data_IF_703920438959
#
_entry.id   IF_703920438959
#
_cell.length_a   1.000
_cell.length_b   1.000
_cell.length_c   1.000
_cell.angle_alpha   90.00
_cell.angle_beta   90.00
_cell.angle_gamma   90.00
#
_symmetry.space_group_name_H-M   'P 1'
#
loop_
_entity.id
_entity.type
_entity.pdbx_description
1 polymer ?
#
# COMPACT_ATOMS: atom_id res chain seq x y z
N UNK A 1 -19.61 44.68 -26.98
CA UNK A 1 -19.37 45.65 -28.53
C UNK A 1 -19.19 44.26 -30.02
N UNK A 2 -20.38 44.98 -30.55
CA UNK A 2 -20.28 43.42 -31.73
C UNK A 2 -18.62 44.08 -32.29
N UNK A 3 -18.00 43.09 -32.30
CA UNK A 3 -16.96 43.09 -33.27
C UNK A 3 -17.43 43.28 -34.37
N UNK A 4 -17.53 43.75 -35.37
CA UNK A 4 -17.29 43.36 -36.88
C UNK A 4 -16.74 42.12 -37.07
N UNK A 5 -16.86 41.01 -37.24
CA UNK A 5 -16.60 39.89 -38.02
C UNK A 5 -16.35 39.94 -39.55
N UNK A 6 -15.36 39.75 -39.99
CA UNK A 6 -15.38 39.53 -41.62
C UNK A 6 -16.65 38.88 -42.05
N UNK A 7 -17.15 38.72 -42.94
CA UNK A 7 -18.04 38.08 -43.38
C UNK A 7 -17.16 37.14 -44.61
N UNK A 8 -17.33 35.84 -44.24
CA UNK A 8 -16.91 35.01 -45.24
C UNK A 8 -17.71 34.79 -46.88
N UNK A 9 -17.00 34.91 -47.74
CA UNK A 9 -16.78 34.62 -49.26
C UNK A 9 -17.71 33.35 -49.18
N UNK A 10 -18.78 33.35 -50.05
CA UNK A 10 -19.08 32.00 -50.97
C UNK A 10 -18.37 31.03 -51.18
N UNK A 11 -17.07 31.24 -51.94
CA UNK A 11 -16.07 30.34 -52.30
C UNK A 11 -15.19 29.84 -50.85
N UNK A 12 -15.04 30.47 -50.22
CA UNK A 12 -14.84 30.29 -49.08
C UNK A 12 -15.59 29.51 -47.78
N UNK A 13 -16.65 29.76 -47.92
CA UNK A 13 -17.17 28.34 -47.24
C UNK A 13 -17.88 27.29 -48.35
N UNK A 14 -17.58 27.03 -49.47
CA UNK A 14 -17.30 26.28 -50.16
C UNK A 14 -16.32 25.34 -50.01
N UNK A 15 -15.08 25.96 -49.95
CA UNK A 15 -14.09 25.21 -49.43
C UNK A 15 -13.75 24.21 -47.90
N UNK A 16 -14.28 25.13 -47.27
CA UNK A 16 -14.58 24.66 -46.11
C UNK A 16 -15.37 23.52 -46.08
N UNK A 17 -16.30 23.46 -46.62
CA UNK A 17 -17.07 22.68 -46.48
C UNK A 17 -16.39 20.95 -47.48
N UNK A 18 -16.20 21.32 -48.34
CA UNK A 18 -15.76 20.23 -48.96
C UNK A 18 -14.38 19.88 -48.64
N UNK A 19 -13.57 20.49 -48.06
CA UNK A 19 -12.21 20.03 -47.30
C UNK A 19 -12.66 19.23 -45.59
N UNK A 20 -14.39 19.30 -45.25
CA UNK A 20 -14.99 18.71 -43.99
C UNK A 20 -15.22 17.04 -44.50
N UNK A 21 -16.09 17.46 -45.98
CA UNK A 21 -16.80 16.27 -46.16
C UNK A 21 -15.94 15.40 -47.02
N UNK A 22 -14.51 15.90 -47.29
CA UNK A 22 -13.58 14.83 -47.68
C UNK A 22 -12.88 13.95 -46.72
N UNK A 23 -12.67 14.30 -45.64
CA UNK A 23 -12.26 13.53 -44.44
C UNK A 23 -12.74 13.12 -43.04
N UNK A 24 -13.55 11.88 -43.53
CA UNK A 24 -14.49 11.72 -42.54
C UNK A 24 -13.77 10.83 -41.27
N UNK A 25 -12.72 10.68 -41.61
CA UNK A 25 -12.17 9.73 -40.34
C UNK A 25 -11.08 10.58 -39.73
N UNK A 26 -10.95 11.40 -40.28
CA UNK A 26 -9.61 12.46 -39.81
C UNK A 26 -10.29 13.92 -40.26
N UNK A 27 -11.44 14.79 -39.51
CA UNK A 27 -11.47 15.81 -39.57
C UNK A 27 -10.48 16.86 -39.19
N UNK A 28 -10.28 18.16 -40.40
CA UNK A 28 -9.17 19.10 -40.09
C UNK A 28 -9.58 19.78 -38.65
N UNK A 29 -8.65 20.10 -38.18
CA UNK A 29 -8.74 21.08 -37.09
C UNK A 29 -8.62 21.96 -37.58
N UNK A 30 -9.55 23.26 -36.28
CA UNK A 30 -9.71 24.78 -36.61
C UNK A 30 -8.45 25.40 -36.86
N UNK A 31 -7.55 25.29 -36.59
CA UNK A 31 -6.52 26.10 -37.79
C UNK A 31 -5.94 25.54 -38.69
N UNK A 32 -6.20 24.26 -38.86
CA UNK A 32 -6.22 23.83 -40.51
C UNK A 32 -7.42 24.26 -41.28
N UNK A 33 -8.61 24.52 -41.14
CA UNK A 33 -9.46 25.37 -41.71
C UNK A 33 -9.55 26.47 -41.67
N UNK A 34 -9.07 27.08 -40.88
CA UNK A 34 -8.78 28.47 -41.41
C UNK A 34 -7.89 29.13 -41.89
N UNK A 35 -6.47 28.54 -41.80
CA UNK A 35 -5.60 28.18 -42.85
C UNK A 35 -5.72 28.39 -44.57
N UNK A 36 -6.55 27.21 -44.20
CA UNK A 36 -7.63 26.55 -45.98
C UNK A 36 -8.20 28.09 -46.51
N UNK A 37 -9.16 28.67 -45.45
CA UNK A 37 -10.37 29.50 -45.79
C UNK A 37 -9.23 31.29 -46.08
N UNK A 38 -8.07 31.14 -45.41
CA UNK A 38 -7.57 32.44 -45.68
C UNK A 38 -6.71 32.75 -46.21
N UNK A 39 -6.19 31.50 -47.08
CA UNK A 39 -4.17 31.21 -47.60
C UNK A 39 -3.48 32.20 -46.83
N UNK A 40 -3.50 31.92 -45.15
CA UNK A 40 -2.53 33.03 -44.67
C UNK A 40 -2.40 31.82 -43.24
N UNK A 41 -1.02 31.85 -42.62
CA UNK A 41 -0.34 30.71 -42.08
C UNK A 41 0.11 31.40 -41.00
N UNK A 42 -0.33 32.75 -40.85
CA UNK A 42 -0.62 33.38 -39.32
C UNK A 42 -1.60 33.22 -38.13
N UNK A 43 -2.54 33.14 -38.64
CA UNK A 43 -3.98 32.79 -38.52
C UNK A 43 -4.34 31.85 -37.52
N UNK A 44 -4.62 31.83 -36.37
CA UNK A 44 -5.46 31.08 -34.98
C UNK A 44 -6.50 31.08 -34.58
N UNK A 45 -7.24 30.13 -34.37
CA UNK A 45 -8.73 30.02 -33.74
C UNK A 45 -8.91 31.19 -33.28
N UNK A 46 -8.20 31.74 -32.10
CA UNK A 46 -8.50 32.90 -31.56
C UNK A 46 -8.41 34.58 -32.53
N UNK A 47 -8.01 34.43 -33.32
CA UNK A 47 -8.07 35.61 -34.54
C UNK A 47 -9.33 35.60 -34.93
N UNK A 48 -9.95 36.86 -35.61
CA UNK A 48 -10.96 37.63 -35.79
C UNK A 48 -11.44 36.86 -37.24
N UNK A 49 -10.35 36.35 -37.95
CA UNK A 49 -10.81 35.49 -38.73
C UNK A 49 -11.15 33.94 -38.73
N UNK A 50 -10.82 33.57 -37.40
CA UNK A 50 -10.66 32.02 -36.70
C UNK A 50 -12.31 32.25 -36.15
N UNK A 51 -12.83 33.42 -35.56
CA UNK A 51 -14.11 33.92 -35.06
C UNK A 51 -15.36 33.64 -36.16
N UNK A 52 -14.71 34.10 -37.40
CA UNK A 52 -15.74 34.20 -38.37
C UNK A 52 -16.22 32.71 -38.84
N UNK A 53 -14.88 32.03 -39.14
CA UNK A 53 -14.58 30.30 -39.13
C UNK A 53 -15.69 29.64 -38.70
N UNK A 54 -15.37 29.98 -36.92
CA UNK A 54 -16.12 29.04 -36.38
C UNK A 54 -17.58 29.40 -35.65
N UNK A 55 -17.86 30.80 -36.22
CA UNK A 55 -19.19 30.91 -36.10
C UNK A 55 -19.90 29.96 -37.16
N UNK A 56 -19.73 30.50 -38.65
CA UNK A 56 -19.49 29.67 -39.86
C UNK A 56 -20.04 28.47 -39.50
N UNK A 57 -19.24 27.62 -39.02
CA UNK A 57 -19.12 26.06 -38.71
C UNK A 57 -19.93 25.25 -37.97
N UNK A 58 -20.20 26.69 -36.91
CA UNK A 58 -21.47 26.45 -35.59
C UNK A 58 -22.54 26.45 -36.50
N UNK A 59 -23.15 27.63 -37.39
CA UNK A 59 -24.10 27.91 -38.09
C UNK A 59 -24.86 26.51 -38.40
N UNK A 60 -23.82 25.27 -39.16
CA UNK A 60 -23.80 24.42 -39.90
C UNK A 60 -24.12 23.09 -38.92
N UNK A 61 -23.86 23.34 -37.50
CA UNK A 61 -23.83 22.48 -36.43
C UNK A 61 -22.09 21.58 -36.64
N UNK A 62 -21.74 22.10 -37.42
CA UNK A 62 -19.72 21.25 -37.13
C UNK A 62 -19.13 22.06 -35.81
N UNK A 63 -18.34 21.19 -35.12
CA UNK A 63 -17.52 21.48 -33.90
C UNK A 63 -16.51 21.10 -34.62
N UNK A 64 -15.28 22.19 -35.04
CA UNK A 64 -14.45 21.71 -35.43
C UNK A 64 -13.07 21.39 -34.23
N UNK A 65 -12.37 20.58 -34.47
CA UNK A 65 -11.43 20.02 -33.30
C UNK A 65 -10.71 21.28 -33.32
N UNK A 66 -10.25 21.39 -31.37
CA UNK A 66 -9.48 22.23 -30.64
C UNK A 66 -7.76 21.97 -31.50
N UNK A 67 -6.79 22.77 -31.65
CA UNK A 67 -5.70 22.29 -31.84
C UNK A 67 -4.65 21.33 -30.32
N UNK A 68 -5.15 21.27 -29.20
CA UNK A 68 -5.00 20.79 -28.24
C UNK A 68 -6.19 19.58 -27.73
N UNK A 69 -6.79 18.74 -28.55
CA UNK A 69 -7.44 18.03 -28.34
C UNK A 69 -6.80 16.51 -28.75
N UNK A 70 -6.28 15.99 -27.33
CA UNK A 70 -5.64 14.95 -27.18
C UNK A 70 -6.10 13.75 -28.05
N UNK A 71 -5.78 13.28 -29.02
CA UNK A 71 -6.00 12.35 -29.95
C UNK A 71 -5.63 11.09 -28.94
N UNK A 72 -6.29 9.81 -28.39
CA UNK A 72 -5.69 8.52 -27.69
C UNK A 72 -5.65 7.85 -28.79
N UNK A 73 -4.24 7.48 -29.52
CA UNK A 73 -3.92 7.14 -30.41
C UNK A 73 -3.83 5.69 -29.46
N UNK A 74 -4.74 4.94 -30.08
CA UNK A 74 -5.09 3.00 -30.11
C UNK A 74 -3.88 1.95 -29.67
N UNK A 75 -3.69 1.22 -29.18
CA UNK A 75 -2.87 0.58 -29.12
C UNK A 75 -2.45 -0.03 -30.82
N UNK A 76 -0.76 0.06 -30.96
CA UNK A 76 -0.56 -0.84 -32.27
C UNK A 76 -0.90 -2.02 -32.35
N UNK A 77 -1.50 -2.78 -33.20
CA UNK A 77 -1.81 -4.62 -33.57
C UNK A 77 0.03 -4.59 -33.59
N UNK A 78 0.33 -5.67 -32.77
CA UNK A 78 1.76 -6.33 -33.37
C UNK A 78 1.49 -7.54 -34.22
N UNK A 79 2.35 -7.91 -35.36
CA UNK A 79 2.45 -8.82 -36.15
C UNK A 79 2.82 -10.00 -35.17
N UNK A 80 2.36 -11.12 -36.30
CA UNK A 80 3.35 -12.78 -35.57
C UNK A 80 4.02 -12.62 -35.17
N UNK A 81 5.38 -12.59 -36.42
CA UNK A 81 6.86 -12.20 -35.32
C UNK A 81 7.23 -11.67 -34.60
N UNK A 82 6.31 -10.21 -34.07
CA UNK A 82 6.83 -9.67 -33.22
C UNK A 82 6.27 -10.44 -32.11
N UNK A 83 5.12 -11.13 -32.01
CA UNK A 83 4.32 -11.69 -31.06
C UNK A 83 5.02 -13.24 -30.34
N UNK A 84 5.75 -13.90 -32.00
CA UNK A 84 6.38 -15.13 -31.39
C UNK A 84 7.86 -14.35 -30.76
N UNK A 85 8.79 -13.03 -31.21
CA UNK A 85 9.65 -12.68 -30.60
C UNK A 85 9.43 -12.62 -29.27
N UNK A 86 8.02 -11.59 -28.56
CA UNK A 86 7.90 -11.88 -27.56
C UNK A 86 7.53 -12.85 -26.66
N UNK A 87 6.77 -13.77 -26.93
CA UNK A 87 6.84 -15.14 -26.58
C UNK A 87 7.98 -15.99 -25.89
N UNK A 88 9.13 -15.64 -27.20
CA UNK A 88 10.10 -16.21 -26.71
C UNK A 88 11.24 -15.33 -25.67
N UNK A 89 11.36 -14.13 -26.32
CA UNK A 89 12.44 -13.62 -24.85
C UNK A 89 11.65 -12.60 -23.99
N UNK A 90 10.33 -13.19 -23.30
CA UNK A 90 9.55 -12.52 -22.36
C UNK A 90 10.51 -12.98 -21.18
N UNK A 91 11.54 -13.75 -20.80
CA UNK A 91 12.21 -14.23 -19.96
C UNK A 91 13.20 -13.94 -19.78
N UNK A 92 13.72 -13.28 -21.01
CA UNK A 92 15.05 -12.79 -20.77
C UNK A 92 15.15 -11.53 -20.94
N UNK A 93 14.07 -10.21 -21.10
CA UNK A 93 14.12 -8.76 -21.50
C UNK A 93 12.66 -8.19 -21.11
N UNK A 94 13.17 -7.14 -20.48
CA UNK A 94 11.95 -6.14 -19.98
C UNK A 94 11.01 -5.89 -21.44
N UNK A 95 9.80 -5.73 -21.32
CA UNK A 95 8.93 -4.95 -22.19
C UNK A 95 9.11 -3.96 -23.23
N UNK A 96 10.40 -3.01 -22.14
CA UNK A 96 10.20 -1.82 -22.74
C UNK A 96 11.94 -2.33 -23.97
N UNK A 97 12.95 -2.82 -23.53
CA UNK A 97 14.18 -3.80 -24.32
C UNK A 97 13.29 -4.41 -25.38
N UNK A 98 12.58 -4.81 -25.04
CA UNK A 98 11.98 -5.85 -26.37
C UNK A 98 11.10 -4.66 -27.32
N UNK A 99 10.19 -3.26 -26.77
CA UNK A 99 10.23 -3.14 -27.37
C UNK A 99 10.92 -2.06 -28.42
N UNK A 100 12.09 -1.65 -27.87
CA UNK A 100 13.21 -0.92 -28.45
C UNK A 100 14.09 -1.70 -29.60
N UNK A 101 14.00 -3.12 -29.15
CA UNK A 101 14.45 -4.08 -30.21
C UNK A 101 13.67 -4.01 -31.74
N UNK A 102 12.13 -4.37 -31.27
CA UNK A 102 11.19 -4.89 -32.34
C UNK A 102 10.99 -3.65 -33.10
N UNK A 103 10.97 -2.35 -32.39
CA UNK A 103 10.48 -1.16 -33.06
C UNK A 103 11.96 -0.23 -33.77
N UNK A 104 13.09 -0.64 -33.56
CA UNK A 104 14.22 -0.19 -33.80
C UNK A 104 14.16 1.65 -33.38
N UNK A 105 14.02 1.51 -32.35
CA UNK A 105 13.89 3.12 -31.38
C UNK A 105 14.43 3.29 -30.19
N UNK A 106 15.56 3.47 -30.11
CA UNK A 106 16.30 3.45 -28.56
C UNK A 106 15.67 4.99 -27.42
N UNK A 107 14.89 5.61 -28.22
CA UNK A 107 14.29 6.64 -27.71
C UNK A 107 12.91 6.07 -26.54
N UNK A 108 12.75 5.01 -27.21
CA UNK A 108 11.41 4.50 -26.38
C UNK A 108 10.76 4.55 -25.08
N UNK A 109 9.95 5.23 -24.55
CA UNK A 109 9.87 5.41 -22.85
C UNK A 109 9.25 4.12 -22.37
N UNK A 110 8.22 4.42 -21.08
CA UNK A 110 7.47 3.38 -20.10
C UNK A 110 5.87 3.38 -21.65
N UNK A 111 6.13 4.72 -21.35
CA UNK A 111 4.20 5.53 -21.60
C UNK A 111 4.15 5.14 -23.42
N UNK A 112 5.73 5.00 -24.22
CA UNK A 112 5.30 5.04 -25.67
C UNK A 112 4.09 3.97 -26.17
N UNK A 113 3.49 3.98 -26.62
CA UNK A 113 2.46 3.45 -27.80
C UNK A 113 3.02 1.42 -27.80
N UNK A 114 3.93 1.74 -28.47
CA UNK A 114 4.94 0.49 -29.29
C UNK A 114 5.12 -0.55 -27.64
N UNK A 115 5.57 0.33 -26.53
CA UNK A 115 5.86 -0.47 -25.33
C UNK A 115 4.94 -1.14 -24.49
N UNK A 116 3.26 -0.24 -24.83
CA UNK A 116 2.21 -0.38 -23.75
C UNK A 116 1.62 -1.73 -24.97
N UNK A 117 1.76 -1.73 -26.39
CA UNK A 117 1.17 -2.75 -27.12
C UNK A 117 2.21 -4.15 -26.58
N UNK A 118 3.18 -3.80 -26.45
CA UNK A 118 4.14 -4.89 -26.00
C UNK A 118 3.37 -5.43 -24.44
N UNK A 119 3.53 -4.61 -23.36
CA UNK A 119 3.06 -5.31 -22.21
C UNK A 119 1.57 -5.61 -22.24
N UNK A 120 0.75 -5.53 -23.04
CA UNK A 120 -0.81 -5.72 -23.38
C UNK A 120 -0.68 -6.99 -23.69
N UNK A 121 0.06 -7.60 -24.56
CA UNK A 121 0.92 -8.36 -24.94
C UNK A 121 1.02 -9.71 -24.02
N UNK A 122 2.08 -9.01 -23.15
CA UNK A 122 2.64 -9.69 -22.42
C UNK A 122 1.70 -10.53 -21.06
N UNK A 123 0.76 -9.69 -21.08
CA UNK A 123 -0.51 -9.92 -20.44
C UNK A 123 -1.28 -11.21 -20.49
N UNK A 124 -1.83 -11.75 -22.13
CA UNK A 124 -1.86 -12.64 -22.40
C UNK A 124 -1.27 -14.31 -22.36
N UNK A 125 0.20 -14.01 -22.30
CA UNK A 125 0.63 -14.78 -22.11
C UNK A 125 0.50 -15.40 -20.71
N UNK A 126 0.52 -17.37 -20.84
CA UNK A 126 0.44 -18.05 -18.89
C UNK A 126 1.33 -17.52 -18.39
N UNK A 127 1.22 -17.11 -17.21
CA UNK A 127 1.82 -17.01 -16.01
C UNK A 127 3.30 -17.63 -15.95
N UNK A 128 3.19 -18.76 -16.15
CA UNK A 128 4.65 -19.57 -16.56
C UNK A 128 6.12 -19.77 -17.15
N UNK A 129 5.25 -18.85 -18.03
CA UNK A 129 6.31 -18.38 -19.11
C UNK A 129 6.51 -16.99 -18.95
N UNK A 130 6.15 -15.95 -17.94
CA UNK A 130 6.41 -14.97 -17.85
C UNK A 130 7.78 -14.96 -16.86
N UNK A 131 8.74 -14.36 -17.43
CA UNK A 131 9.59 -13.73 -16.25
C UNK A 131 8.88 -13.35 -15.04
N UNK A 132 8.77 -13.86 -13.77
CA UNK A 132 8.31 -13.60 -12.29
C UNK A 132 9.07 -11.85 -12.40
N UNK A 133 8.86 -11.28 -12.56
CA UNK A 133 9.30 -9.69 -12.17
C UNK A 133 9.20 -9.42 -10.51
N UNK A 134 8.69 -10.52 -9.75
CA UNK A 134 8.69 -10.55 -8.79
C UNK A 134 10.32 -10.76 -8.26
N UNK A 135 10.80 -11.28 -8.81
CA UNK A 135 12.24 -11.03 -8.46
C UNK A 135 13.26 -10.33 -8.87
N UNK A 136 13.23 -9.66 -10.36
CA UNK A 136 14.38 -8.91 -11.14
C UNK A 136 14.17 -7.35 -10.64
N UNK A 137 13.52 -7.13 -9.19
CA UNK A 137 14.53 -5.64 -8.84
C UNK A 137 15.61 -5.79 -7.92
N UNK A 138 15.88 -6.86 -7.96
CA UNK A 138 17.04 -7.44 -6.80
C UNK A 138 18.39 -7.28 -7.71
N UNK A 139 18.57 -7.42 -8.90
CA UNK A 139 19.61 -7.45 -9.46
C UNK A 139 20.27 -6.58 -10.45
N UNK A 140 20.24 -5.43 -9.63
CA UNK A 140 21.44 -4.52 -10.11
C UNK A 140 22.72 -4.10 -9.81
N UNK A 141 22.38 -4.03 -8.36
CA UNK A 141 23.79 -3.44 -7.64
C UNK A 141 23.72 -4.60 -6.29
N UNK A 142 22.91 -5.51 -5.94
CA UNK A 142 23.78 -6.68 -4.86
C UNK A 142 23.25 -5.92 -3.67
N UNK A 143 22.81 -4.58 -3.58
CA UNK A 143 21.97 -3.88 -2.67
C UNK A 143 20.82 -4.54 -1.85
N UNK A 144 20.89 -4.45 -0.80
CA UNK A 144 19.09 -5.23 -0.48
C UNK A 144 18.33 -3.69 -0.40
N UNK A 145 16.73 -4.26 -1.06
CA UNK A 145 15.94 -3.06 -1.07
C UNK A 145 15.01 -3.29 -0.19
N UNK A 146 14.26 -2.79 0.79
CA UNK A 146 13.51 -3.07 1.87
C UNK A 146 11.83 -2.67 0.91
N UNK A 147 11.43 -4.17 1.66
CA UNK A 147 10.14 -4.41 0.93
C UNK A 147 8.56 -2.57 1.18
N UNK A 148 7.99 -2.57 0.60
CA UNK A 148 7.03 -1.44 0.58
C UNK A 148 5.44 -1.20 1.04
N UNK A 149 5.43 -2.42 0.34
CA UNK A 149 4.13 -3.26 -0.25
C UNK A 149 3.72 -4.02 0.94
N UNK A 150 2.28 -4.28 1.18
CA UNK A 150 1.74 -5.33 1.99
C UNK A 150 2.19 -6.50 1.33
N UNK A 151 1.76 -6.72 0.19
CA UNK A 151 1.95 -8.26 -0.57
C UNK A 151 3.31 -8.59 -0.97
N UNK A 152 4.12 -7.53 -0.95
CA UNK A 152 5.84 -8.18 -0.58
C UNK A 152 6.20 -9.06 0.58
N UNK A 153 5.64 -8.26 1.54
CA UNK A 153 5.94 -8.93 3.21
C UNK A 153 4.93 -10.13 2.94
N UNK A 154 3.65 -10.27 3.00
CA UNK A 154 2.85 -11.72 2.58
C UNK A 154 4.36 -12.64 1.97
N UNK A 155 3.91 -12.02 0.81
CA UNK A 155 5.19 -12.76 0.30
C UNK A 155 6.64 -14.14 1.04
N UNK A 156 7.23 -12.89 1.75
CA UNK A 156 8.00 -13.32 2.13
C UNK A 156 8.05 -13.60 3.46
N UNK A 157 6.68 -13.50 4.39
CA UNK A 157 6.43 -14.19 5.55
C UNK A 157 6.23 -15.49 5.01
N UNK A 158 5.18 -15.85 3.82
CA UNK A 158 4.96 -17.14 3.65
C UNK A 158 6.25 -18.30 3.63
N UNK A 159 7.38 -17.10 2.51
CA UNK A 159 8.10 -18.10 2.15
C UNK A 159 8.80 -18.65 3.73
N UNK A 160 9.15 -17.90 4.87
CA UNK A 160 10.00 -18.30 6.00
C UNK A 160 9.20 -18.83 7.20
N UNK A 161 7.90 -18.87 7.37
CA UNK A 161 6.45 -18.92 8.20
C UNK A 161 6.05 -19.96 8.03
N UNK A 162 6.08 -21.20 8.19
CA UNK A 162 5.35 -22.62 8.58
C UNK A 162 3.34 -21.93 8.42
N UNK A 163 2.93 -21.54 9.24
CA UNK A 163 1.99 -21.02 9.28
C UNK A 163 1.70 -19.69 8.88
N UNK A 164 1.78 -19.67 6.91
CA UNK A 164 1.82 -18.63 6.48
C UNK A 164 0.11 -17.62 6.86
N UNK A 165 0.38 -16.27 6.23
CA UNK A 165 -0.78 -15.50 6.14
C UNK A 165 -1.77 -15.54 4.98
N UNK A 166 -2.70 -15.75 5.22
CA UNK A 166 -3.94 -16.13 3.82
C UNK A 166 -4.00 -14.95 3.25
N UNK A 167 -4.00 -14.14 2.02
CA UNK A 167 -3.70 -13.22 1.55
C UNK A 167 -5.51 -12.50 1.40
N UNK A 168 -6.16 -13.64 1.50
CA UNK A 168 -7.75 -13.23 1.15
C UNK A 168 -8.64 -12.89 2.67
N UNK A 169 -7.82 -13.67 3.24
CA UNK A 169 -8.31 -13.65 5.10
C UNK A 169 -7.39 -13.21 5.91
N UNK A 170 -6.77 -11.59 5.93
CA UNK A 170 -5.72 -11.30 6.77
C UNK A 170 -7.43 -9.90 7.86
N UNK A 171 -6.73 -10.54 8.82
CA UNK A 171 -7.38 -9.89 10.42
C UNK A 171 -6.86 -8.36 10.02
N UNK A 172 -7.57 -7.56 10.74
CA UNK A 172 -7.37 -6.63 11.19
C UNK A 172 -5.94 -5.95 12.36
N UNK A 173 -5.81 -7.00 12.99
CA UNK A 173 -4.53 -7.39 13.52
C UNK A 173 -2.90 -7.79 13.31
N UNK A 174 -3.82 -8.88 11.70
CA UNK A 174 -2.57 -8.75 11.11
C UNK A 174 -2.19 -7.69 10.01
N UNK A 175 -2.98 -6.96 9.59
CA UNK A 175 -2.49 -5.76 8.65
C UNK A 175 -1.82 -5.00 9.42
N UNK A 176 -2.49 -4.73 11.24
CA UNK A 176 -1.01 -3.44 11.73
C UNK A 176 0.31 -4.55 12.01
N UNK A 177 0.54 -6.01 12.11
CA UNK A 177 1.57 -6.33 12.36
C UNK A 177 2.42 -6.54 10.89
N UNK A 178 1.91 -6.49 9.87
CA UNK A 178 2.38 -6.38 8.62
C UNK A 178 3.07 -5.15 8.58
N UNK A 179 1.94 -3.94 8.51
CA UNK A 179 2.31 -2.92 8.57
C UNK A 179 3.71 -2.40 9.15
N UNK A 180 3.90 -2.77 10.86
CA UNK A 180 4.67 -2.69 11.68
C UNK A 180 5.96 -3.33 11.10
N UNK A 181 5.76 -4.54 10.50
CA UNK A 181 7.12 -5.47 10.38
C UNK A 181 7.87 -4.51 8.55
N UNK A 182 7.28 -4.00 7.69
CA UNK A 182 7.64 -2.91 7.10
C UNK A 182 8.42 -2.03 7.74
N UNK A 183 8.04 -1.21 8.75
CA UNK A 183 8.44 -0.01 9.40
C UNK A 183 9.78 -0.93 9.98
N UNK A 184 9.65 -1.79 10.66
CA UNK A 184 11.07 -2.47 11.15
C UNK A 184 11.98 -3.24 10.45
N UNK A 185 11.88 -3.42 8.91
CA UNK A 185 12.90 -3.92 7.89
C UNK A 185 13.35 -2.99 6.96
N UNK A 186 12.51 -1.62 7.24
CA UNK A 186 13.08 -0.14 6.82
C UNK A 186 14.07 0.86 7.68
N UNK A 187 14.79 -0.11 8.72
CA UNK A 187 15.39 0.75 9.53
C UNK A 187 16.79 1.25 8.94
N UNK A 188 17.07 1.80 9.36
CA UNK A 188 18.32 2.29 9.16
C UNK A 188 19.97 1.13 9.55
N UNK A 189 19.10 0.80 10.22
CA UNK A 189 20.58 -0.12 10.84
C UNK A 189 20.43 -1.62 10.25
N UNK A 190 19.07 -2.14 10.11
CA UNK A 190 18.48 -3.60 9.01
C UNK A 190 19.23 -3.34 7.85
N UNK A 191 19.00 -2.28 7.29
CA UNK A 191 19.63 -2.02 6.07
C UNK A 191 21.09 -2.08 5.58
N UNK A 192 21.48 -1.39 6.94
CA UNK A 192 23.03 -1.46 6.85
C UNK A 192 23.79 -3.26 7.40
N UNK A 193 23.23 -3.71 7.89
CA UNK A 193 23.66 -4.98 8.52
C UNK A 193 23.23 -5.97 7.84
N UNK A 194 22.05 -5.78 6.63
CA UNK A 194 21.99 -7.63 5.59
C UNK A 194 23.30 -6.95 4.59
N UNK A 195 23.60 -5.46 4.57
CA UNK A 195 24.14 -4.95 3.12
C UNK A 195 25.69 -5.25 3.11
N UNK A 196 26.36 -5.52 4.92
CA UNK A 196 27.70 -6.03 5.18
C UNK A 196 27.68 -7.27 4.42
N UNK A 197 26.46 -7.94 4.29
CA UNK A 197 26.80 -9.66 3.88
C UNK A 197 26.80 -9.57 2.75
N UNK A 198 27.96 -10.13 2.00
CA UNK A 198 28.30 -10.70 0.51
C UNK A 198 27.24 -11.79 0.07
N UNK A 199 27.78 -12.58 0.88
CA UNK A 199 26.88 -14.25 0.77
C UNK A 199 25.27 -13.98 0.55
N UNK A 200 24.97 -14.38 -0.55
CA UNK A 200 23.16 -14.57 -0.49
C UNK A 200 22.27 -15.48 0.59
N UNK A 201 23.50 -16.70 0.83
CA UNK A 201 22.79 -17.45 2.01
C UNK A 201 22.43 -17.19 3.44
N UNK A 202 23.48 -15.88 3.92
CA UNK A 202 23.57 -15.39 5.14
C UNK A 202 22.20 -14.47 5.08
N UNK A 203 22.49 -13.49 3.52
CA UNK A 203 21.49 -12.52 3.62
C UNK A 203 19.89 -13.27 4.27
N UNK A 204 19.85 -14.54 3.47
CA UNK A 204 18.34 -14.98 3.25
C UNK A 204 18.22 -15.86 4.82
N UNK A 205 19.89 -15.94 6.11
CA UNK A 205 19.07 -16.77 6.92
C UNK A 205 19.21 -15.20 7.57
N UNK A 206 19.66 -13.96 7.71
CA UNK A 206 19.51 -13.07 8.12
C UNK A 206 17.82 -12.65 8.33
N UNK A 207 17.59 -12.65 7.06
CA UNK A 207 16.21 -11.89 6.60
C UNK A 207 14.94 -12.84 7.43
N UNK A 208 15.15 -14.01 6.86
CA UNK A 208 13.78 -15.20 7.50
C UNK A 208 14.25 -14.86 8.99
N UNK A 209 15.15 -15.14 10.12
CA UNK A 209 15.28 -15.16 11.42
C UNK A 209 14.77 -14.18 11.44
N UNK A 210 15.18 -12.70 11.00
CA UNK A 210 14.38 -11.78 11.93
C UNK A 210 13.08 -11.66 11.27
N UNK A 211 12.37 -12.26 10.35
CA UNK A 211 11.36 -11.93 10.00
C UNK A 211 10.21 -13.05 11.18
N UNK A 212 10.99 -14.15 11.45
CA UNK A 212 10.50 -15.37 11.97
C UNK A 212 10.04 -14.82 13.67
N UNK A 213 11.22 -13.51 13.85
CA UNK A 213 10.95 -13.27 15.37
C UNK A 213 10.08 -12.33 15.52
N UNK A 214 9.85 -11.33 14.38
CA UNK A 214 9.16 -10.38 14.27
C UNK A 214 7.63 -10.30 13.83
N UNK A 215 7.26 -11.08 12.71
CA UNK A 215 6.06 -11.00 12.25
C UNK A 215 4.94 -10.76 13.03
N UNK A 216 4.51 -11.72 13.86
CA UNK A 216 3.40 -11.47 14.98
C UNK A 216 3.61 -10.64 16.20
N UNK A 217 4.48 -9.17 15.79
CA UNK A 217 4.73 -8.44 17.04
C UNK A 217 4.32 -7.12 16.19
N UNK A 218 3.62 -6.55 16.48
CA UNK A 218 3.12 -5.01 15.94
C UNK A 218 3.52 -3.97 17.01
N UNK A 219 3.84 -4.20 17.70
CA UNK A 219 3.65 -3.25 19.60
C UNK A 219 5.62 -3.37 19.71
N UNK A 220 6.44 -3.61 18.62
CA UNK A 220 7.88 -3.22 19.03
C UNK A 220 8.51 -1.97 19.26
N UNK A 221 9.19 -1.79 20.37
CA UNK A 221 9.74 -0.47 20.01
C UNK A 221 11.30 -0.88 19.44
N UNK A 222 11.67 0.37 19.42
CA UNK A 222 12.99 0.36 18.33
C UNK A 222 14.32 -0.05 19.00
N UNK A 223 14.40 0.37 20.39
CA UNK A 223 15.48 -0.92 21.29
C UNK A 223 15.13 -2.11 21.17
N UNK A 224 14.26 -2.55 21.07
CA UNK A 224 13.68 -4.35 21.24
C UNK A 224 13.59 -4.44 19.36
N UNK A 225 13.82 -3.68 18.63
CA UNK A 225 14.09 -4.05 17.17
C UNK A 225 15.52 -3.99 17.00
N UNK A 226 16.22 -3.62 17.35
CA UNK A 226 17.43 -3.29 17.68
C UNK A 226 18.19 -4.76 18.34
N UNK A 227 17.43 -4.91 19.03
CA UNK A 227 18.14 -6.13 20.21
C UNK A 227 17.94 -7.10 19.16
N UNK A 228 16.63 -7.41 18.30
CA UNK A 228 16.35 -8.74 17.42
C UNK A 228 17.10 -8.28 16.05
N UNK A 229 17.59 -7.36 15.69
CA UNK A 229 18.52 -7.17 14.59
C UNK A 229 20.00 -8.17 15.26
N UNK A 230 20.49 -7.85 16.34
CA UNK A 230 21.56 -8.35 17.04
C UNK A 230 21.35 -9.94 17.33
N UNK A 231 20.09 -10.32 17.56
CA UNK A 231 19.62 -11.56 17.54
C UNK A 231 20.53 -12.30 16.48
N UNK A 232 19.72 -11.68 15.19
CA UNK A 232 19.73 -12.48 14.34
C UNK A 232 20.99 -12.37 13.74
N UNK A 233 21.81 -11.71 14.02
CA UNK A 233 23.51 -11.31 13.59
C UNK A 233 24.08 -12.31 14.64
N UNK A 234 23.87 -12.77 15.68
CA UNK A 234 24.41 -14.15 16.52
C UNK A 234 23.99 -15.30 16.03
N UNK A 235 22.85 -15.24 15.35
CA UNK A 235 22.10 -16.92 14.89
C UNK A 235 22.64 -16.94 13.34
N UNK A 236 23.73 -16.03 12.96
CA UNK A 236 24.42 -16.00 11.58
C UNK A 236 26.13 -16.11 11.86
N UNK A 237 26.09 -15.77 12.77
CA UNK A 237 27.88 -16.42 13.66
C UNK A 237 27.62 -17.61 13.87
N UNK A 238 26.46 -18.07 14.43
CA UNK A 238 26.47 -19.29 14.80
C UNK A 238 26.42 -20.72 13.97
N UNK A 239 25.93 -20.14 12.72
CA UNK A 239 25.86 -20.76 11.63
C UNK A 239 27.40 -20.81 11.13
N UNK A 240 28.09 -19.86 10.85
CA UNK A 240 29.36 -19.67 10.28
C UNK A 240 30.39 -20.40 11.11
N UNK A 241 30.26 -20.61 12.79
CA UNK A 241 30.99 -21.16 13.02
C UNK A 241 30.85 -22.99 13.37
N UNK A 242 29.51 -23.23 13.24
CA UNK A 242 29.06 -24.39 12.42
C UNK A 242 29.99 -25.02 11.21
N UNK A 243 29.75 -24.11 10.61
CA UNK A 243 30.67 -24.78 8.59
C UNK A 243 31.96 -24.88 8.98
N UNK A 244 32.95 -23.84 10.17
CA UNK A 244 34.30 -23.60 10.21
C UNK A 244 34.53 -25.18 11.15
N UNK A 245 33.57 -25.48 12.14
CA UNK A 245 33.79 -26.90 13.04
C UNK A 245 33.60 -27.79 11.86
N UNK A 246 32.66 -27.78 11.07
CA UNK A 246 32.50 -29.51 9.69
C UNK A 246 33.86 -28.88 8.90
N UNK A 247 33.70 -28.00 8.27
CA UNK A 247 35.61 -28.24 7.58
C UNK A 247 36.86 -28.58 8.59
N UNK A 248 36.95 -28.25 9.64
CA UNK A 248 38.28 -28.61 10.79
C UNK A 248 38.13 -29.62 10.87
N UNK A 249 36.59 -30.63 10.62
CA UNK A 249 36.22 -32.23 11.00
C UNK A 249 36.66 -32.80 10.00
N UNK A 250 36.02 -32.40 8.69
CA UNK A 250 37.06 -32.69 7.29
C UNK A 250 38.14 -32.82 7.41
N UNK A 251 39.06 -31.91 7.54
CA UNK A 251 40.33 -32.16 7.64
C UNK A 251 41.17 -33.32 8.47
N UNK A 252 40.61 -32.63 9.95
CA UNK A 252 40.79 -34.15 10.89
C UNK A 252 40.97 -35.48 10.19
N UNK A 253 39.37 -36.02 9.50
CA UNK A 253 39.21 -37.04 8.94
C UNK A 253 40.28 -37.34 7.55
N UNK A 254 40.58 -36.60 6.75
CA UNK A 254 41.65 -36.61 6.01
C UNK A 254 43.10 -36.24 6.75
N UNK A 255 43.41 -36.12 7.54
CA UNK A 255 44.94 -36.03 8.15
C UNK A 255 44.89 -37.78 8.15
N UNK A 256 44.00 -38.46 9.22
CA UNK A 256 43.82 -39.56 9.58
C UNK A 256 43.71 -40.45 8.44
N UNK A 257 43.24 -40.25 7.46
CA UNK A 257 43.04 -41.42 6.12
C UNK A 257 44.60 -41.44 5.84
N UNK A 258 44.86 -40.15 5.65
CA UNK A 258 46.20 -40.17 4.69
C UNK A 258 47.37 -40.44 5.55
N UNK A 259 47.42 -39.98 6.73
CA UNK A 259 49.00 -40.30 7.56
C UNK A 259 48.75 -41.26 9.00
N UNK A 260 47.36 -41.65 9.35
CA UNK A 260 47.38 -42.58 10.58
C UNK A 260 47.60 -41.44 11.66
N UNK A 261 47.76 -40.07 11.50
CA UNK A 261 48.20 -39.35 13.00
C UNK A 261 46.93 -38.26 12.93
N UNK A 262 46.98 -38.12 14.25
CA UNK A 262 45.24 -36.75 14.94
C UNK A 262 45.93 -35.55 14.67
N UNK A 263 45.97 -34.88 13.57
CA UNK A 263 46.51 -33.67 13.95
C UNK A 263 45.85 -32.57 14.95
N UNK A 264 46.51 -32.60 16.58
CA UNK A 264 46.55 -32.58 17.74
C UNK A 264 46.36 -30.53 17.47
N UNK A 265 47.05 -29.84 16.90
CA UNK A 265 46.52 -28.33 16.29
C UNK A 265 45.10 -28.02 15.48
N UNK A 266 44.37 -29.00 14.67
CA UNK A 266 42.76 -28.99 14.18
C UNK A 266 42.02 -29.30 15.49
N UNK A 267 42.64 -30.29 16.13
CA UNK A 267 41.63 -30.74 17.35
C UNK A 267 41.07 -29.65 18.60
N UNK A 268 42.48 -28.83 18.79
CA UNK A 268 42.41 -27.71 19.79
C UNK A 268 41.81 -26.92 19.11
N UNK A 269 41.88 -26.39 18.12
CA UNK A 269 41.21 -25.07 16.95
C UNK A 269 39.69 -25.55 17.36
N UNK A 270 39.43 -26.58 17.04
CA UNK A 270 37.93 -27.65 16.77
C UNK A 270 37.47 -27.16 18.25
N UNK A 271 37.52 -27.57 19.10
CA UNK A 271 37.79 -27.64 20.77
C UNK A 271 37.37 -26.03 20.66
N UNK A 272 37.83 -25.19 20.44
CA UNK A 272 37.73 -23.71 20.45
C UNK A 272 36.67 -23.40 19.92
N UNK A 273 36.52 -23.52 18.80
CA UNK A 273 35.15 -23.37 18.00
C UNK A 273 34.22 -23.29 18.39
N UNK A 274 33.81 -24.77 18.84
CA UNK A 274 33.15 -25.65 19.58
C UNK A 274 32.59 -24.66 21.01
N UNK A 275 33.52 -24.32 21.90
CA UNK A 275 33.42 -23.33 22.96
C UNK A 275 32.90 -22.05 22.46
N UNK A 276 33.45 -21.46 21.26
CA UNK A 276 32.85 -19.89 20.92
C UNK A 276 31.26 -20.45 20.35
N UNK A 277 30.84 -21.73 19.96
CA UNK A 277 29.66 -21.83 19.34
C UNK A 277 28.75 -21.82 20.71
N UNK A 278 29.13 -22.66 21.63
CA UNK A 278 28.43 -22.70 22.44
C UNK A 278 28.06 -21.44 23.63
N UNK A 279 29.39 -20.40 23.40
CA UNK A 279 28.83 -19.14 24.12
C UNK A 279 28.06 -18.35 23.27
N UNK A 280 27.84 -18.38 21.96
CA UNK A 280 26.87 -17.65 21.06
C UNK A 280 25.72 -18.29 21.44
N UNK A 281 25.60 -19.47 21.16
CA UNK A 281 24.12 -20.41 21.56
C UNK A 281 23.49 -19.61 22.57
N UNK A 282 24.43 -19.44 24.21
CA UNK A 282 24.08 -19.48 25.54
C UNK A 282 23.90 -17.87 25.53
N UNK A 283 24.19 -16.73 24.30
CA UNK A 283 24.16 -15.26 24.14
C UNK A 283 22.72 -15.05 23.46
N UNK A 284 22.68 -16.13 22.50
CA UNK A 284 21.48 -15.79 21.95
C UNK A 284 19.66 -16.62 22.70
N UNK A 285 20.39 -17.43 23.77
CA UNK A 285 19.15 -17.88 24.65
C UNK A 285 18.94 -16.81 25.67
N UNK A 286 19.67 -15.90 25.73
CA UNK A 286 19.79 -14.98 27.25
C UNK A 286 18.99 -14.07 26.75
N UNK A 287 19.47 -13.43 25.37
CA UNK A 287 18.80 -12.33 24.60
C UNK A 287 17.58 -12.51 24.63
N UNK A 288 17.05 -13.68 24.01
CA UNK A 288 15.64 -14.26 23.63
C UNK A 288 14.88 -13.99 24.85
N UNK A 289 15.51 -14.59 26.07
CA UNK A 289 14.78 -14.86 27.40
C UNK A 289 14.19 -13.25 27.53
N UNK A 290 15.40 -12.57 27.64
CA UNK A 290 14.97 -11.05 28.13
C UNK A 290 14.29 -10.04 27.53
N UNK A 291 14.25 -10.25 25.98
CA UNK A 291 13.25 -9.59 25.21
C UNK A 291 11.74 -10.56 25.67
N UNK A 292 11.86 -11.39 25.45
CA UNK A 292 10.53 -12.47 25.89
C UNK A 292 10.16 -11.57 27.46
N UNK A 293 10.24 -11.50 28.51
CA UNK A 293 10.48 -11.06 29.86
C UNK A 293 9.47 -9.51 29.68
N UNK A 294 10.72 -8.76 29.18
CA UNK A 294 10.91 -6.83 29.10
C UNK A 294 9.37 -6.79 28.19
N UNK A 295 9.24 -7.54 27.16
CA UNK A 295 7.69 -7.92 26.91
C UNK A 295 6.57 -8.02 27.28
N UNK A 296 6.46 -8.76 27.92
CA UNK A 296 5.62 -9.51 29.11
C UNK A 296 5.59 -8.56 29.71
N UNK A 297 6.36 -8.17 30.52
CA UNK A 297 5.99 -6.97 31.23
C UNK A 297 5.42 -5.84 31.25
N UNK A 298 6.21 -5.41 30.14
CA UNK A 298 5.43 -3.72 28.94
C UNK A 298 3.67 -4.09 29.12
N UNK A 299 3.51 -5.24 28.56
CA UNK A 299 2.46 -5.31 27.72
C UNK A 299 1.18 -5.65 29.12
N UNK A 300 1.70 -6.63 30.73
CA UNK A 300 1.04 -6.68 31.80
C UNK A 300 0.84 -5.50 31.95
N UNK A 301 1.70 -4.52 32.17
CA UNK A 301 1.26 -2.93 32.81
C UNK A 301 0.26 -2.24 31.49
N UNK A 302 0.50 -2.29 30.47
CA UNK A 302 -0.29 -1.86 30.04
C UNK A 302 -1.56 -2.11 29.83
N UNK A 303 -2.34 -3.54 29.89
CA UNK A 303 -3.30 -4.61 30.21
C UNK A 303 -3.80 -4.06 31.59
N UNK A 304 -3.16 -4.12 32.91
CA UNK A 304 -3.58 -3.48 34.02
C UNK A 304 -4.04 -2.07 33.79
N UNK A 305 -3.12 -1.21 33.11
CA UNK A 305 -3.85 0.84 33.01
C UNK A 305 -5.49 0.05 32.30
N UNK A 306 -4.88 -0.37 31.12
CA UNK A 306 -6.57 -0.32 30.35
C UNK A 306 -7.66 -0.71 31.05
N UNK A 307 -7.69 -2.04 31.75
CA UNK A 307 -7.93 -2.58 33.01
C UNK A 307 -8.76 -1.10 34.00
N UNK A 308 -7.90 -0.23 34.91
CA UNK A 308 -8.25 0.91 35.12
C UNK A 308 -8.83 1.92 34.61
N UNK A 309 -8.92 2.02 33.17
CA UNK A 309 -9.32 3.20 32.53
C UNK A 309 -10.86 2.45 32.26
N UNK A 310 -10.95 1.45 31.74
CA UNK A 310 -12.47 0.68 31.66
C UNK A 310 -13.30 1.27 33.49
N UNK A 311 -12.53 0.52 34.21
CA UNK A 311 -13.33 0.51 35.35
C UNK A 311 -13.77 2.65 35.87
N UNK A 312 -12.57 2.77 35.19
CA UNK A 312 -13.37 4.42 35.61
C UNK A 312 -14.38 5.08 34.51
N UNK A 313 -13.93 4.24 33.69
CA UNK A 313 -15.50 4.68 32.60
C UNK A 313 -17.03 4.30 32.74
N UNK A 314 -16.45 2.97 33.46
CA UNK A 314 -17.45 2.13 33.82
C UNK A 314 -18.17 3.30 35.43
N UNK A 315 -17.81 3.36 36.33
CA UNK A 315 -17.96 4.25 37.30
C UNK A 315 -18.28 5.40 36.88
N UNK A 316 -17.97 6.09 36.04
CA UNK A 316 -18.27 6.93 35.11
C UNK A 316 -19.60 7.32 34.53
N UNK A 317 -20.15 6.10 34.05
CA UNK A 317 -21.19 5.24 33.32
C UNK A 317 -22.37 5.23 34.57
N UNK A 318 -21.88 4.80 35.78
CA UNK A 318 -22.63 4.23 36.73
C UNK A 318 -23.04 5.56 37.45
N UNK A 319 -22.38 6.45 37.72
CA UNK A 319 -22.62 7.78 38.55
C UNK A 319 -23.79 8.98 37.77
N UNK A 320 -23.39 8.89 35.69
CA UNK A 320 -24.28 9.64 35.31
C UNK A 320 -25.70 8.96 35.12
N UNK A 321 -25.74 7.45 35.09
CA UNK A 321 -27.41 6.58 35.21
C UNK A 321 -27.84 7.18 37.34
N UNK A 322 -26.88 7.08 37.96
CA UNK A 322 -27.40 7.79 39.42
C UNK A 322 -28.34 8.79 39.61
N UNK A 323 -27.78 9.85 38.43
CA UNK A 323 -27.91 11.04 37.79
C UNK A 323 -29.21 11.44 37.90
N UNK A 324 -29.14 10.42 36.88
CA UNK A 324 -30.68 10.64 35.85
C UNK A 324 -31.69 9.75 36.71
N UNK A 325 -31.73 8.27 37.66
CA UNK A 325 -32.52 7.93 38.17
C UNK A 325 -32.64 8.93 39.49
N UNK A 326 -31.84 9.63 39.92
CA UNK A 326 -32.33 10.57 41.13
C UNK A 326 -33.11 12.23 40.83
N UNK A 327 -32.78 12.42 39.42
CA UNK A 327 -33.81 13.41 38.20
C UNK A 327 -34.91 12.97 38.25
N UNK A 328 -35.31 11.60 38.50
CA UNK A 328 -36.61 10.77 37.72
C UNK A 328 -36.98 10.87 38.96
N UNK A 329 -36.31 10.67 40.45
CA UNK A 329 -37.29 10.60 41.84
C UNK A 329 -37.58 12.27 41.99
N UNK A 330 -37.07 12.81 41.93
CA UNK A 330 -37.19 14.30 42.19
C UNK A 330 -38.92 14.90 41.39
N UNK A 331 -38.43 14.47 39.95
CA UNK A 331 -39.30 14.87 39.53
C UNK A 331 -40.94 13.99 39.36
N UNK A 332 -40.85 12.61 40.21
CA UNK A 332 -41.84 11.95 40.92
C UNK A 332 -42.60 12.22 42.10
N UNK A 333 -41.55 13.22 43.00
CA UNK A 333 -41.85 13.97 44.11
C UNK A 333 -42.65 14.81 44.31
N UNK A 334 -42.31 15.64 42.80
CA UNK A 334 -42.71 16.83 42.57
C UNK A 334 -44.23 16.59 41.64
N UNK A 335 -44.40 15.68 41.51
CA UNK A 335 -46.01 15.25 40.81
C UNK A 335 -46.61 14.47 42.00
N UNK A 336 -46.27 14.22 43.23
CA UNK A 336 -46.81 13.61 44.41
C UNK A 336 -47.19 14.95 45.01
N UNK A 337 -46.19 15.78 45.01
CA UNK A 337 -46.34 17.28 45.81
C UNK A 337 -47.66 18.24 45.10
N UNK A 338 -47.68 18.31 43.53
CA UNK A 338 -48.93 18.45 42.81
C UNK A 338 -50.19 17.87 43.46
N UNK A 339 -50.09 16.41 43.28
CA UNK A 339 -50.87 16.02 43.35
C UNK A 339 -51.83 16.26 45.06
N UNK A 340 -50.65 15.70 46.01
CA UNK A 340 -51.27 16.49 47.62
C UNK A 340 -51.68 18.04 47.37
N UNK A 341 -51.21 19.13 46.90
CA UNK A 341 -51.39 20.24 46.83
C UNK A 341 -52.71 19.89 45.98
N UNK A 342 -53.42 19.36 45.05
CA UNK A 342 -54.49 19.20 44.22
C UNK A 342 -55.44 18.34 45.52
N UNK A 343 -55.30 17.51 46.12
CA UNK A 343 -55.95 16.84 47.47
C UNK A 343 -56.05 17.47 48.68
N UNK A 344 -55.11 18.70 48.92
CA UNK A 344 -55.39 19.43 50.02
C UNK A 344 -56.05 20.46 50.05
N UNK A 345 -56.00 21.19 48.53
CA UNK A 345 -57.29 22.38 48.11
C UNK A 345 -58.58 21.52 48.01
N UNK A 346 -58.90 21.69 49.01
CA UNK A 346 -60.45 20.84 49.37
C UNK A 346 -61.59 21.66 48.00
N UNK A 347 -61.18 21.90 47.35
CA UNK A 347 -62.12 23.02 46.49
C UNK A 347 -63.26 21.72 45.71
N UNK A 348 -62.82 20.71 45.36
CA UNK A 348 -63.62 19.61 44.47
C UNK A 348 -64.56 19.14 45.89
N UNK A 349 -64.08 19.08 47.21
CA UNK A 349 -64.83 18.30 48.54
C UNK A 349 -66.12 19.42 48.28
N UNK A 350 -65.23 21.13 48.63
CA UNK A 350 -66.37 22.03 48.92
C UNK A 350 -67.03 22.32 47.90
N UNK A 351 -67.33 21.87 46.17
CA UNK A 351 -67.96 22.27 45.41
C UNK A 351 -69.09 21.17 45.58
N UNK A 352 -68.66 20.01 45.32
CA UNK A 352 -69.42 18.81 45.85
C UNK A 352 -70.35 19.14 47.40
N UNK A 353 -69.83 19.13 48.25
CA UNK A 353 -70.46 19.53 49.48
C UNK A 353 -71.54 21.05 49.56
N UNK A 354 -71.40 22.04 48.80
CA UNK A 354 -71.75 23.36 48.66
C UNK A 354 -72.73 23.09 47.45
N UNK A 355 -73.18 21.95 46.37
CA UNK A 355 -73.78 21.72 45.55
C UNK A 355 -73.57 22.41 43.80
N UNK A 356 -72.75 23.10 44.04
CA UNK A 356 -72.39 23.95 42.85
C UNK A 356 -71.93 22.92 41.78
N UNK A 357 -72.65 22.93 40.46
CA UNK A 357 -72.17 22.53 39.39
C UNK A 357 -71.00 23.20 38.40
N UNK A 358 -70.79 22.35 37.97
CA UNK A 358 -69.90 23.31 36.63
C UNK A 358 -70.78 24.04 35.66
N UNK A 359 -71.89 23.91 35.48
CA UNK A 359 -72.62 24.82 34.73
C UNK A 359 -72.87 25.89 35.38
N UNK A 360 -73.50 25.95 36.80
CA UNK A 360 -73.73 27.34 37.37
C UNK A 360 -72.41 28.23 37.30
N UNK A 361 -71.01 27.39 37.30
CA UNK A 361 -70.40 28.66 37.74
C UNK A 361 -69.85 29.29 36.73
N UNK A 362 -69.57 28.81 35.31
CA UNK A 362 -69.63 28.89 33.98
C UNK A 362 -70.55 29.92 33.37
N UNK A 363 -72.05 30.06 34.06
CA UNK A 363 -73.29 30.69 33.01
C UNK A 363 -73.67 31.79 34.20
N UNK A 364 -73.31 31.95 35.93
CA UNK A 364 -73.79 32.90 36.47
C UNK A 364 -72.85 34.00 36.68
#
# INVERSE_FOLDING_TARGET
MNENLPVLTEEQQLKLLNEWNNRPDNPPSLVELVKLAFDRNDLDGRSKEGKAVKEFLASRSIKPRKSHEYQAKGLKELDNDQKEYISNNCHTMTGLEMAKILFKNENLTNLSQETRSVLEYMKVIPSNIKFNNTENEEVANGVYKPPRSEERIIAKINKYVLDGIDKTKITHAQKREINALIGYMNTHRFIHQINIYDNEPDRELFESSFIRYTYNKADLTQEEVDQYIVLCTEVLISSNIQQTINTLQNQIDMSIEADGKIPMALVEASNTARKEYNDCVNRQQKLNNDLKVKRSERLSKQVKETASVINLVQMWKEEESRAKLLKMAEMRKQVVEKEIDRLSTMDEIKCKILGISKDEILNG
#
